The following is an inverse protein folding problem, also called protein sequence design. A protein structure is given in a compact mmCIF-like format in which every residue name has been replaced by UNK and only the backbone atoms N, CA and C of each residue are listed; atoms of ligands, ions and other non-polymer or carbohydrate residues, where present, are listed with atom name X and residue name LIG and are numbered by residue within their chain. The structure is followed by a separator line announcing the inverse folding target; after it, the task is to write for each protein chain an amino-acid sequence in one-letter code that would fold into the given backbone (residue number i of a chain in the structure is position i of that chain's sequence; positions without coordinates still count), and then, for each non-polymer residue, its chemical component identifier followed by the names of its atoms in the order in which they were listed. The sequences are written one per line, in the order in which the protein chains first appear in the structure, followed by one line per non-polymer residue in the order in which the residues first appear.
data_IF_239553485491
#
_entry.id   IF_239553485491
#
_cell.length_a   1.000
_cell.length_b   1.000
_cell.length_c   1.000
_cell.angle_alpha   90.00
_cell.angle_beta   90.00
_cell.angle_gamma   90.00
#
_symmetry.space_group_name_H-M   'P 1'
#
loop_
_entity.id
_entity.type
_entity.pdbx_description
1 polymer ?
#
# COMPACT_ATOMS: atom_id res chain seq x y z
N UNK A 1 24.78 5.75 -2.10
CA UNK A 1 24.35 6.87 -2.77
C UNK A 1 24.24 7.90 -1.75
N UNK A 2 24.11 9.30 -1.62
CA UNK A 2 23.33 10.15 -0.72
C UNK A 2 21.63 9.97 -1.21
N UNK A 3 21.32 10.30 0.04
CA UNK A 3 19.38 10.09 0.10
C UNK A 3 19.13 11.46 0.16
N UNK A 4 19.50 12.89 0.63
CA UNK A 4 19.07 14.13 0.90
C UNK A 4 18.74 14.76 -0.44
N UNK A 5 17.28 15.30 -0.50
CA UNK A 5 17.32 15.85 -2.20
C UNK A 5 17.75 14.79 -3.51
N UNK A 6 17.05 13.30 -2.96
CA UNK A 6 17.17 12.63 -3.50
C UNK A 6 16.18 11.43 -3.95
N UNK A 7 16.18 10.46 -5.16
CA UNK A 7 15.58 9.27 -4.87
C UNK A 7 15.88 7.95 -5.45
N UNK A 8 16.13 7.57 -4.63
CA UNK A 8 17.25 5.96 -5.21
C UNK A 8 16.32 5.03 -5.17
N UNK A 9 15.84 4.52 -6.86
CA UNK A 9 15.48 3.74 -7.21
C UNK A 9 16.36 1.96 -6.50
N UNK A 10 16.45 1.58 -5.31
CA UNK A 10 17.57 0.82 -5.14
C UNK A 10 16.70 0.50 -3.72
N UNK A 11 15.93 -0.62 -3.29
CA UNK A 11 15.65 -0.92 -1.65
C UNK A 11 16.01 -2.36 -1.83
N UNK A 12 17.27 -2.59 -1.09
CA UNK A 12 16.98 -4.19 -0.63
C UNK A 12 18.29 -4.68 -1.82
N UNK A 13 18.92 -5.89 -1.96
CA UNK A 13 19.84 -5.97 -2.63
C UNK A 13 19.42 -6.35 -4.12
N UNK A 14 20.00 -6.38 -5.40
CA UNK A 14 19.51 -6.60 -6.58
C UNK A 14 19.74 -8.63 -6.54
N UNK A 15 18.60 -8.96 -7.33
CA UNK A 15 18.54 -10.61 -8.18
C UNK A 15 19.01 -10.60 -9.46
N UNK A 16 19.33 -11.60 -9.83
CA UNK A 16 19.65 -12.13 -11.14
C UNK A 16 18.35 -11.35 -12.09
N UNK A 17 17.64 -11.56 -11.98
CA UNK A 17 16.71 -10.79 -13.02
C UNK A 17 15.95 -9.25 -13.09
N UNK A 18 17.17 -8.76 -12.67
CA UNK A 18 17.48 -7.22 -12.25
C UNK A 18 16.52 -6.52 -11.72
N UNK A 19 15.43 -6.70 -10.58
CA UNK A 19 15.26 -6.84 -9.65
C UNK A 19 15.44 -6.74 -8.21
N UNK A 20 14.96 -6.17 -7.39
CA UNK A 20 15.82 -5.84 -6.12
C UNK A 20 14.73 -6.77 -5.03
N UNK A 21 15.23 -7.24 -4.39
CA UNK A 21 14.59 -8.21 -3.12
C UNK A 21 13.39 -7.58 -2.68
N UNK A 22 13.18 -6.32 -2.52
CA UNK A 22 12.36 -5.70 -1.59
C UNK A 22 10.86 -5.73 -2.88
N UNK A 23 10.94 -5.80 -4.48
CA UNK A 23 10.36 -5.12 -5.37
C UNK A 23 9.81 -7.36 -5.55
N UNK A 24 10.72 -7.90 -5.72
CA UNK A 24 10.38 -9.69 -5.73
C UNK A 24 9.29 -9.74 -4.11
N UNK A 25 9.53 -9.47 -2.76
CA UNK A 25 9.20 -9.50 -1.76
C UNK A 25 7.70 -8.79 -2.33
N UNK A 26 7.47 -7.94 -2.61
CA UNK A 26 5.74 -7.28 -3.01
C UNK A 26 5.11 -8.33 -4.04
N UNK A 27 5.66 -8.78 -4.86
CA UNK A 27 5.38 -10.09 -5.52
C UNK A 27 4.97 -11.50 -4.98
N UNK A 28 5.53 -11.82 -4.26
CA UNK A 28 5.95 -12.74 -4.16
C UNK A 28 4.59 -13.30 -2.39
N UNK A 29 4.89 -12.16 -1.49
CA UNK A 29 3.96 -11.99 -0.38
C UNK A 29 2.62 -11.71 -0.47
N UNK A 30 2.35 -10.40 -1.64
CA UNK A 30 0.94 -10.80 -2.26
C UNK A 30 0.55 -11.87 -3.00
N UNK A 31 1.08 -12.92 -3.85
CA UNK A 31 0.72 -13.99 -4.42
C UNK A 31 0.10 -15.06 -3.02
N UNK A 32 1.25 -14.71 -1.91
CA UNK A 32 1.00 -15.78 -1.16
C UNK A 32 -0.28 -15.47 -0.14
N UNK A 33 -0.24 -13.96 0.45
CA UNK A 33 -1.41 -13.68 1.38
C UNK A 33 -2.81 -13.46 0.57
N UNK A 34 -3.13 -13.20 -0.71
CA UNK A 34 -4.03 -12.97 -1.32
C UNK A 34 -4.71 -14.10 -2.19
N UNK A 35 -4.11 -14.53 -3.24
CA UNK A 35 -3.92 -15.41 -4.14
C UNK A 35 -2.90 -15.43 -5.11
N UNK A 36 -2.39 -16.75 -5.42
CA UNK A 36 -1.45 -17.10 -6.55
C UNK A 36 -1.24 -16.45 -7.94
N UNK A 37 -2.69 -16.53 -8.35
CA UNK A 37 -3.10 -16.26 -9.49
C UNK A 37 -2.66 -14.03 -10.10
N UNK A 38 -2.77 -13.38 -8.94
CA UNK A 38 -2.49 -12.26 -8.97
C UNK A 38 -1.02 -12.14 -9.67
N UNK A 39 -1.15 -11.15 -10.30
CA UNK A 39 0.18 -11.22 -11.10
C UNK A 39 0.42 -9.41 -10.40
N UNK A 40 1.86 -8.95 -10.01
CA UNK A 40 2.15 -8.15 -8.91
C UNK A 40 3.31 -7.86 -10.02
N UNK A 41 3.82 -6.15 -10.01
CA UNK A 41 5.12 -5.84 -10.59
C UNK A 41 4.90 -4.63 -9.69
N UNK A 42 6.88 -4.15 -8.79
CA UNK A 42 6.92 -3.05 -8.60
C UNK A 42 8.22 -2.37 -8.54
N UNK A 43 8.40 -1.11 -8.33
CA UNK A 43 9.70 -0.62 -8.15
C UNK A 43 9.56 0.22 -7.01
N UNK A 44 10.97 -0.49 -6.22
CA UNK A 44 10.95 0.82 -4.75
C UNK A 44 11.77 1.97 -5.51
N UNK A 45 11.70 2.72 -4.58
CA UNK A 45 12.36 3.95 -4.66
C UNK A 45 12.24 4.57 -2.82
N UNK A 46 13.78 5.01 -2.30
CA UNK A 46 13.85 5.53 -1.59
C UNK A 46 13.88 6.87 -1.72
N UNK A 47 13.07 7.24 -0.44
CA UNK A 47 13.16 9.33 -1.43
C UNK A 47 13.53 8.95 0.42
N UNK A 48 14.13 11.01 0.78
CA UNK A 48 14.09 12.09 1.57
C UNK A 48 12.85 12.33 2.88
N UNK A 49 12.50 11.18 3.04
CA UNK A 49 11.20 11.01 4.12
C UNK A 49 11.62 10.10 5.10
N UNK A 50 11.18 10.38 6.22
CA UNK A 50 11.41 9.60 7.77
C UNK A 50 10.76 8.43 7.60
N UNK A 51 9.16 8.73 7.93
CA UNK A 51 8.25 7.55 7.99
C UNK A 51 6.94 8.33 7.30
N UNK A 52 6.21 7.03 7.10
CA UNK A 52 5.20 6.76 5.94
C UNK A 52 5.57 6.43 4.16
N UNK A 53 5.61 5.44 4.36
CA UNK A 53 5.94 4.82 3.08
C UNK A 53 4.49 5.14 2.16
N UNK A 54 4.62 5.35 0.79
CA UNK A 54 3.65 5.99 0.20
C UNK A 54 3.86 5.01 -0.92
N UNK A 55 2.80 4.64 -1.95
CA UNK A 55 2.66 4.13 -2.89
C UNK A 55 1.68 4.17 -3.94
N UNK A 56 1.87 4.74 -4.95
CA UNK A 56 0.93 4.41 -6.27
C UNK A 56 1.09 3.03 -6.69
N UNK A 57 -0.22 2.68 -7.04
CA UNK A 57 -1.14 1.49 -7.13
C UNK A 57 -1.85 1.99 -8.21
N UNK A 58 -1.58 0.95 -9.14
CA UNK A 58 -2.61 0.81 -10.41
C UNK A 58 -3.07 -0.64 -10.40
N UNK A 59 -4.56 -1.28 -10.13
CA UNK A 59 -5.19 -2.42 -10.21
C UNK A 59 -5.88 -2.26 -11.26
N UNK A 60 -5.71 -3.92 -11.65
CA UNK A 60 -7.29 -4.10 -13.04
C UNK A 60 -7.68 -5.29 -11.99
N UNK A 61 -9.49 -4.94 -12.05
CA UNK A 61 -10.04 -5.74 -11.46
C UNK A 61 -10.88 -7.00 -13.21
N UNK A 62 -11.21 -8.25 -12.69
CA UNK A 62 -11.98 -8.89 -13.79
C UNK A 62 -13.70 -8.62 -14.10
N UNK A 63 -13.85 -7.51 -13.35
CA UNK A 63 -15.03 -6.97 -13.56
C UNK A 63 -15.18 -5.53 -13.29
N UNK A 64 -16.20 -4.71 -14.39
CA UNK A 64 -16.23 -3.41 -14.07
C UNK A 64 -16.73 -2.69 -12.44
N UNK A 65 -16.64 -1.62 -12.19
CA UNK A 65 -16.65 -1.06 -10.77
C UNK A 65 -17.29 0.38 -10.52
N UNK A 66 -17.49 0.37 -9.78
CA UNK A 66 -18.17 2.35 -9.80
C UNK A 66 -16.99 2.57 -8.19
N UNK A 67 -16.80 3.88 -8.76
CA UNK A 67 -15.94 4.20 -7.68
C UNK A 67 -15.96 4.98 -6.04
N UNK A 68 -17.55 5.44 -5.95
CA UNK A 68 -18.50 5.51 -4.65
C UNK A 68 -18.38 3.38 -4.15
N UNK A 69 -18.64 2.42 -4.64
CA UNK A 69 -18.94 1.17 -4.07
C UNK A 69 -17.55 0.96 -3.81
N UNK A 70 -16.27 1.26 -4.22
CA UNK A 70 -14.72 1.59 -3.85
C UNK A 70 -14.32 2.23 -2.64
N UNK A 71 -15.05 3.22 -3.07
CA UNK A 71 -14.76 4.45 -1.59
C UNK A 71 -15.75 3.31 -0.24
N UNK A 72 -16.61 3.29 -0.47
CA UNK A 72 -17.79 2.44 0.31
C UNK A 72 -16.62 1.51 1.11
N UNK A 73 -16.16 0.95 0.46
CA UNK A 73 -15.92 -0.94 0.53
C UNK A 73 -14.53 -0.52 1.62
N UNK A 74 -13.66 0.55 0.88
CA UNK A 74 -12.51 0.60 1.41
C UNK A 74 -12.79 1.45 3.30
N UNK A 75 -14.18 2.29 3.08
CA UNK A 75 -14.17 2.91 4.38
C UNK A 75 -15.06 1.58 5.40
N UNK A 76 -15.11 0.83 5.24
CA UNK A 76 -15.74 -0.44 5.88
C UNK A 76 -14.60 -1.28 6.28
N UNK A 77 -13.64 -1.28 5.56
CA UNK A 77 -11.95 -1.87 6.43
C UNK A 77 -11.70 -1.78 7.21
N UNK A 78 -11.56 -2.59 8.13
CA UNK A 78 -11.29 -2.01 9.48
C UNK A 78 -9.95 -1.63 9.71
N UNK A 79 -9.31 -0.37 9.95
CA UNK A 79 -7.78 0.04 10.18
C UNK A 79 -7.53 1.17 8.57
N UNK A 80 -8.42 0.83 7.86
CA UNK A 80 -8.64 1.89 6.79
C UNK A 80 -9.13 3.14 6.83
N UNK A 81 -8.76 4.26 5.87
CA UNK A 81 -9.58 5.18 6.30
C UNK A 81 -9.20 6.14 5.14
N UNK A 82 -10.06 6.91 4.41
CA UNK A 82 -10.29 7.22 3.18
C UNK A 82 -10.43 8.46 3.37
N UNK A 83 -9.20 9.14 2.73
CA UNK A 83 -9.29 10.96 2.31
C UNK A 83 -9.24 11.18 0.99
N UNK A 84 -10.16 11.11 0.34
CA UNK A 84 -10.15 11.04 -1.16
C UNK A 84 -10.51 12.87 -1.21
N UNK A 85 -10.69 14.03 -1.11
CA UNK A 85 -11.35 14.94 -2.04
C UNK A 85 -10.41 15.93 -2.57
N UNK A 86 -10.03 15.48 -3.84
CA UNK A 86 -9.13 16.20 -4.58
C UNK A 86 -9.33 17.96 -4.83
N UNK A 87 -10.74 18.60 -4.52
CA UNK A 87 -11.10 19.65 -4.73
C UNK A 87 -10.95 20.46 -3.43
N UNK A 88 -10.88 19.65 -2.04
CA UNK A 88 -10.54 20.51 -0.90
C UNK A 88 -8.98 20.18 -0.73
N UNK A 89 -8.14 19.37 -1.78
CA UNK A 89 -7.04 19.33 -1.38
C UNK A 89 -6.14 17.79 -0.48
N UNK A 90 -7.38 17.26 0.21
CA UNK A 90 -7.41 16.30 0.70
C UNK A 90 -7.51 14.79 0.37
N UNK A 91 -5.88 14.74 0.76
CA UNK A 91 -5.67 13.22 0.14
C UNK A 91 -3.99 12.50 0.94
N UNK A 92 -4.15 11.53 1.03
CA UNK A 92 -2.81 11.33 2.29
C UNK A 92 -1.66 11.59 1.56
N UNK A 93 -1.09 11.63 2.91
CA UNK A 93 0.80 11.89 2.82
C UNK A 93 1.38 11.48 4.18
N UNK A 94 2.67 11.24 3.66
CA UNK A 94 3.47 10.66 4.76
C UNK A 94 3.62 11.19 6.17
N UNK A 95 3.47 12.40 6.15
CA UNK A 95 3.50 13.38 7.40
C UNK A 95 2.25 13.42 8.79
N UNK A 96 1.55 13.11 7.40
CA UNK A 96 -0.13 13.19 8.01
C UNK A 96 -0.50 11.71 8.92
N UNK A 97 0.28 10.06 8.22
CA UNK A 97 0.60 8.96 8.79
C UNK A 97 1.51 8.67 9.92
N UNK A 98 2.26 9.64 10.33
CA UNK A 98 3.63 9.79 12.03
C UNK A 98 2.25 9.15 13.17
N UNK A 99 2.95 7.70 13.42
CA UNK A 99 2.05 7.47 14.70
C UNK A 99 0.50 7.15 14.53
N UNK A 100 -0.10 6.67 13.52
CA UNK A 100 -0.68 6.68 13.10
C UNK A 100 -1.18 4.79 12.96
N UNK A 101 -2.05 3.75 13.60
CA UNK A 101 -2.31 2.78 13.32
C UNK A 101 -2.75 2.25 11.80
N UNK A 102 -3.60 3.24 11.33
CA UNK A 102 -4.08 3.34 9.87
C UNK A 102 -3.63 3.40 9.02
N UNK A 103 -3.73 2.88 7.58
CA UNK A 103 -3.87 2.60 6.52
C UNK A 103 -4.61 4.31 5.77
N UNK A 104 -3.90 5.05 5.55
CA UNK A 104 -4.97 5.87 4.56
C UNK A 104 -4.89 6.01 2.85
N UNK A 105 -5.85 5.84 2.63
CA UNK A 105 -6.05 5.68 0.86
C UNK A 105 -6.85 6.88 0.37
N UNK A 106 -6.30 7.09 -1.14
CA UNK A 106 -7.29 8.72 -1.46
C UNK A 106 -6.45 8.34 -3.15
N UNK A 107 -6.81 9.43 -3.58
CA UNK A 107 -6.64 9.72 -5.31
C UNK A 107 -7.38 8.93 -5.90
N UNK A 108 -8.39 7.80 -5.84
CA UNK A 108 -9.03 7.14 -6.32
C UNK A 108 -9.53 7.49 -7.20
N UNK A 109 -9.44 7.06 -8.55
CA UNK A 109 -9.56 7.18 -9.84
C UNK A 109 -10.06 6.28 -10.92
N UNK A 110 -10.55 6.26 -12.02
CA UNK A 110 -10.51 5.10 -13.07
C UNK A 110 -9.28 5.55 -13.76
N UNK A 111 -8.84 4.59 -14.45
CA UNK A 111 -7.69 4.78 -15.98
C UNK A 111 -8.59 4.91 -16.86
N UNK A 112 -7.73 6.15 -17.41
CA UNK A 112 -8.58 6.01 -18.75
C UNK A 112 -7.82 5.47 -20.07
N UNK A 113 -6.58 4.89 -19.64
CA UNK A 113 -5.90 4.37 -20.63
C UNK A 113 -6.13 2.94 -20.72
N UNK A 114 -6.35 2.07 -19.61
CA UNK A 114 -7.11 0.56 -19.58
C UNK A 114 -8.30 0.37 -19.15
N UNK A 115 -8.92 -0.78 -19.24
CA UNK A 115 -10.33 -0.90 -19.08
C UNK A 115 -10.28 -1.63 -17.98
N UNK A 116 -11.85 -1.48 -16.82
CA UNK A 116 -11.49 -2.09 -15.46
C UNK A 116 -10.28 -2.08 -14.73
N UNK A 117 -9.70 -0.45 -14.76
CA UNK A 117 -8.38 -0.58 -13.96
C UNK A 117 -8.76 0.84 -13.10
N UNK A 118 -7.83 0.89 -11.83
CA UNK A 118 -8.72 2.03 -10.78
C UNK A 118 -6.78 2.22 -10.23
N UNK A 119 -6.57 3.42 -10.46
CA UNK A 119 -5.66 4.25 -9.68
C UNK A 119 -5.84 4.73 -8.35
N UNK A 120 -4.82 4.26 -7.13
CA UNK A 120 -5.18 5.19 -6.34
C UNK A 120 -3.68 5.29 -5.41
N UNK A 121 -3.40 6.48 -4.24
CA UNK A 121 -2.27 6.58 -3.28
C UNK A 121 -2.39 6.20 -2.01
N UNK A 122 -1.80 5.16 -1.16
CA UNK A 122 -1.96 4.87 -0.47
C UNK A 122 -0.53 5.36 0.48
N UNK A 123 -1.03 5.56 2.05
CA UNK A 123 -0.19 6.06 2.72
C UNK A 123 0.02 5.11 4.05
N UNK A 124 0.58 4.37 4.84
CA UNK A 124 1.48 4.44 6.42
C UNK A 124 2.35 3.97 6.76
N UNK A 125 2.14 4.35 8.33
CA UNK A 125 3.51 4.66 9.10
C UNK A 125 4.03 2.99 9.00
N UNK A 126 4.90 2.76 8.19
CA UNK A 126 6.27 1.58 7.77
C UNK A 126 6.60 1.30 9.20
N UNK A 127 6.62 1.83 10.79
CA UNK A 127 7.34 1.49 11.66
C UNK A 127 6.17 0.78 12.69
N UNK A 128 4.65 1.23 12.33
CA UNK A 128 3.59 0.83 13.01
C UNK A 128 2.61 -0.26 12.26
N UNK A 129 1.91 0.17 11.07
CA UNK A 129 0.77 -0.59 10.62
C UNK A 129 1.88 -2.16 9.86
N UNK A 130 3.39 -1.66 9.11
CA UNK A 130 4.25 -1.74 8.45
C UNK A 130 5.16 -3.26 9.28
N UNK A 131 5.03 -2.86 10.60
CA UNK A 131 5.50 -4.42 11.58
C UNK A 131 5.00 -4.62 13.16
N UNK A 132 5.12 -3.34 13.93
CA UNK A 132 4.58 -3.75 15.11
C UNK A 132 3.23 -3.70 15.56
N UNK A 133 2.36 -3.09 14.61
CA UNK A 133 0.90 -3.06 15.02
C UNK A 133 0.11 -4.71 14.44
N UNK A 134 0.73 -4.84 13.23
CA UNK A 134 0.58 -5.97 12.39
C UNK A 134 0.58 -7.39 12.84
N UNK A 135 1.73 -7.18 13.89
CA UNK A 135 2.44 -8.47 14.97
C UNK A 135 1.29 -8.72 16.12
N UNK A 136 1.26 -7.38 16.85
CA UNK A 136 0.36 -7.77 17.76
C UNK A 136 -1.10 -7.84 17.60
N UNK A 137 -1.69 -7.89 16.08
CA UNK A 137 -3.08 -7.84 15.80
C UNK A 137 -2.95 -8.97 15.93
N UNK A 138 -1.80 -10.09 14.96
CA UNK A 138 -2.03 -11.57 14.83
C UNK A 138 -2.23 -11.97 16.04
N UNK A 139 -1.38 -11.48 17.27
CA UNK A 139 -1.29 -12.28 18.41
C UNK A 139 -2.52 -12.13 19.22
N UNK A 140 -3.15 -10.93 18.82
CA UNK A 140 -4.47 -10.66 19.48
C UNK A 140 -5.68 -11.51 18.76
N UNK A 141 -5.67 -11.64 17.62
CA UNK A 141 -6.86 -12.69 16.68
C UNK A 141 -6.59 -14.42 17.00
N UNK A 142 -4.92 -14.41 17.64
CA UNK A 142 -4.68 -15.91 17.72
C UNK A 142 -5.33 -15.80 19.30
N UNK A 143 -4.63 -15.52 20.42
CA UNK A 143 -5.34 -15.48 21.35
C UNK A 143 -6.72 -15.40 21.22
N UNK A 144 -7.37 -14.73 20.76
CA UNK A 144 -8.81 -14.61 20.67
C UNK A 144 -9.86 -15.38 20.13
N UNK A 145 -8.87 -17.09 19.27
CA UNK A 145 -9.36 -17.96 18.21
C UNK A 145 -8.56 -18.80 19.03
N UNK A 146 -8.14 -18.98 20.02
CA UNK A 146 -7.78 -19.92 21.13
C UNK A 146 -6.90 -20.55 20.10
N UNK A 147 -5.89 -20.31 19.21
CA UNK A 147 -5.19 -20.97 18.00
C UNK A 147 -3.46 -21.01 18.95
N UNK A 148 -3.15 -20.77 20.16
CA UNK A 148 -2.05 -20.76 20.69
C UNK A 148 -1.91 -21.55 21.66
#
# INVERSE_FOLDING_TARGET
HQIYKNALPHCDVFEDNGYTKEEMKLTNETKKILDEYIDVVATAVRIAVVRGHSESVNITFENDFDLDEIRFALNQMAGVVVIDNPQKNEYPMPINSHKKDEVFVGRIRRDFSQEKTLNMWIVADNLRKGAATNTVQIAEYLIKNKLL
#
